data_IF_168067140762
#
_entry.id   IF_168067140762
#
_cell.length_a   1.000
_cell.length_b   1.000
_cell.length_c   1.000
_cell.angle_alpha   90.00
_cell.angle_beta   90.00
_cell.angle_gamma   90.00
#
_symmetry.space_group_name_H-M   'P 1'
#
loop_
_entity.id
_entity.type
_entity.pdbx_description
1 polymer ?
#
# COMPACT_ATOMS: atom_id res chain seq x y z
N UNK A 1 -28.26 15.39 -18.15
CA UNK A 1 -27.59 14.47 -18.75
C UNK A 1 -26.28 14.66 -17.62
N UNK A 2 -25.77 13.47 -16.74
CA UNK A 2 -24.31 13.68 -16.04
C UNK A 2 -23.60 12.63 -16.47
N UNK A 3 -22.42 13.48 -17.15
CA UNK A 3 -21.27 12.77 -17.76
C UNK A 3 -20.47 11.42 -16.47
N UNK A 4 -21.09 10.41 -16.73
CA UNK A 4 -20.34 8.97 -16.45
C UNK A 4 -18.84 8.95 -16.29
N UNK A 5 -18.11 9.29 -15.14
CA UNK A 5 -16.73 9.37 -14.89
C UNK A 5 -15.95 8.62 -16.19
N UNK A 6 -15.27 8.89 -16.47
CA UNK A 6 -14.39 8.52 -17.88
C UNK A 6 -12.86 8.16 -16.69
N UNK A 7 -12.75 7.30 -15.78
CA UNK A 7 -11.56 7.02 -15.65
C UNK A 7 -11.01 5.75 -16.02
N UNK A 8 -9.92 5.81 -17.43
CA UNK A 8 -9.39 5.27 -18.05
C UNK A 8 -8.08 4.98 -17.13
N UNK A 9 -7.92 3.31 -16.96
CA UNK A 9 -6.87 3.15 -16.06
C UNK A 9 -5.28 2.18 -16.55
N UNK A 10 -5.36 2.21 -17.95
CA UNK A 10 -4.78 1.36 -18.17
C UNK A 10 -3.29 2.14 -18.96
N UNK A 11 -2.17 1.63 -18.53
CA UNK A 11 -0.85 2.08 -19.08
C UNK A 11 -0.59 1.35 -19.62
N UNK A 12 0.56 1.32 -21.03
CA UNK A 12 1.68 0.64 -21.79
C UNK A 12 2.34 0.86 -21.18
N UNK A 13 3.24 0.02 -20.73
CA UNK A 13 4.74 0.02 -20.65
C UNK A 13 5.53 -1.12 -21.23
N UNK A 14 6.69 -0.40 -22.38
CA UNK A 14 7.63 -0.96 -23.12
C UNK A 14 8.19 -2.35 -22.16
N UNK A 15 8.25 -3.47 -23.02
CA UNK A 15 8.45 -4.67 -22.04
C UNK A 15 9.93 -5.30 -22.66
N UNK A 16 10.83 -4.65 -24.21
CA UNK A 16 12.00 -5.26 -24.20
C UNK A 16 12.87 -5.60 -23.37
N UNK A 17 12.97 -4.70 -22.71
CA UNK A 17 13.38 -4.11 -21.25
C UNK A 17 12.92 -4.44 -19.50
N UNK A 18 13.40 -6.22 -19.64
CA UNK A 18 12.66 -6.64 -18.22
C UNK A 18 13.09 -5.66 -17.03
N UNK A 19 14.05 -4.92 -17.23
CA UNK A 19 14.67 -4.07 -15.39
C UNK A 19 13.90 -2.79 -15.70
N UNK A 20 14.09 -1.97 -16.70
CA UNK A 20 12.94 -1.21 -17.01
C UNK A 20 11.51 -1.04 -16.87
N UNK A 21 10.77 -2.36 -17.36
CA UNK A 21 9.64 -2.33 -17.12
C UNK A 21 8.85 -2.55 -15.88
N UNK A 22 10.05 -3.37 -15.57
CA UNK A 22 9.83 -3.63 -13.68
C UNK A 22 9.64 -2.36 -12.73
N UNK A 23 11.16 -1.57 -13.38
CA UNK A 23 11.19 -0.01 -12.20
C UNK A 23 9.65 0.95 -13.00
N UNK A 24 9.31 0.27 -14.37
CA UNK A 24 8.24 1.84 -14.28
C UNK A 24 7.01 1.50 -13.57
N UNK A 25 6.69 0.09 -13.56
CA UNK A 25 5.29 -1.02 -13.05
C UNK A 25 5.67 -0.83 -11.53
N UNK A 26 7.15 -0.53 -11.09
CA UNK A 26 6.85 0.00 -9.58
C UNK A 26 7.01 1.25 -9.28
N UNK A 27 7.13 2.39 -9.79
CA UNK A 27 7.25 3.30 -9.82
C UNK A 27 5.18 3.99 -10.29
N UNK A 28 4.67 3.12 -10.81
CA UNK A 28 3.09 3.50 -11.20
C UNK A 28 2.62 3.09 -9.92
N UNK A 29 3.01 2.09 -9.88
CA UNK A 29 2.49 1.43 -8.12
C UNK A 29 2.47 2.11 -6.81
N UNK A 30 4.23 2.52 -6.76
CA UNK A 30 4.09 3.87 -5.84
C UNK A 30 3.36 4.94 -5.88
N UNK A 31 3.33 5.70 -7.03
CA UNK A 31 2.32 7.11 -7.11
C UNK A 31 1.15 6.52 -6.51
N UNK A 32 0.60 5.35 -7.03
CA UNK A 32 -0.87 5.53 -7.07
C UNK A 32 -0.92 5.17 -5.35
N UNK A 33 -0.26 4.11 -4.79
CA UNK A 33 -0.31 3.86 -3.45
C UNK A 33 0.01 5.27 -2.49
N UNK A 34 0.99 5.99 -2.92
CA UNK A 34 0.82 7.13 -2.15
C UNK A 34 -0.07 8.12 -2.48
N UNK A 35 -0.96 8.56 -3.25
CA UNK A 35 -1.68 9.12 -3.17
C UNK A 35 -3.24 8.72 -2.29
N UNK A 36 -3.08 7.30 -1.88
CA UNK A 36 -4.47 6.48 -1.47
C UNK A 36 -4.10 7.39 0.19
N UNK A 37 -3.46 8.23 0.41
CA UNK A 37 -3.07 8.57 2.02
C UNK A 37 -2.97 7.61 3.07
N UNK A 38 -1.98 6.31 2.42
CA UNK A 38 -2.54 5.17 3.74
C UNK A 38 -1.82 5.67 4.74
N UNK A 39 -1.99 4.80 5.70
CA UNK A 39 -1.47 4.58 7.26
C UNK A 39 -1.89 3.40 8.12
N UNK A 40 -0.53 3.37 8.58
CA UNK A 40 -0.68 2.37 9.84
C UNK A 40 -1.51 2.18 10.63
N UNK A 41 -2.72 1.47 11.35
CA UNK A 41 -3.89 2.18 12.15
C UNK A 41 -2.78 2.20 13.44
N UNK A 42 -3.48 3.21 14.15
CA UNK A 42 -2.80 3.52 15.25
C UNK A 42 -3.42 2.97 16.59
N UNK A 43 -2.98 2.43 17.22
CA UNK A 43 -2.69 1.21 18.49
C UNK A 43 -3.45 1.58 19.09
N UNK A 44 -4.08 1.38 20.67
CA UNK A 44 -5.09 1.53 21.44
C UNK A 44 -4.24 1.21 22.97
N UNK A 45 -4.47 1.97 23.94
CA UNK A 45 -3.62 2.27 25.17
C UNK A 45 -4.09 0.71 25.48
N UNK A 46 -5.18 0.05 25.37
CA UNK A 46 -5.93 -1.25 25.98
C UNK A 46 -4.80 -2.39 25.33
N UNK A 47 -5.23 -1.93 23.70
CA UNK A 47 -4.25 -3.06 23.24
C UNK A 47 -2.75 -3.38 23.09
N UNK A 48 -2.33 -1.86 23.42
CA UNK A 48 -0.68 -2.04 24.16
C UNK A 48 -0.52 -2.81 25.02
N UNK A 49 -1.62 -2.90 26.31
CA UNK A 49 -1.48 -3.51 27.60
C UNK A 49 -1.43 -4.96 27.42
N UNK A 50 -2.59 -5.39 27.14
CA UNK A 50 -2.57 -7.13 26.02
C UNK A 50 -1.46 -7.02 25.12
N UNK A 51 -0.75 -6.84 24.40
CA UNK A 51 0.33 -7.21 23.76
C UNK A 51 1.61 -7.04 24.53
N UNK A 52 1.86 -6.39 25.96
CA UNK A 52 2.83 -6.62 27.22
C UNK A 52 2.06 -7.77 27.82
N UNK A 53 1.34 -7.65 27.98
CA UNK A 53 1.25 -9.18 28.91
C UNK A 53 1.18 -10.54 27.77
N UNK A 54 0.76 -10.69 26.63
CA UNK A 54 1.45 -11.83 25.72
C UNK A 54 3.11 -11.97 25.81
N UNK A 55 3.27 -10.65 25.50
CA UNK A 55 4.96 -10.59 25.61
C UNK A 55 5.77 -11.28 26.33
N UNK A 56 5.23 -11.21 27.73
CA UNK A 56 5.77 -11.99 28.99
C UNK A 56 5.33 -12.91 29.17
N UNK A 57 4.54 -13.60 28.94
CA UNK A 57 4.03 -15.16 28.13
C UNK A 57 5.22 -15.84 27.94
N UNK A 58 5.79 -15.38 26.60
CA UNK A 58 6.78 -15.68 25.92
C UNK A 58 8.04 -15.57 26.24
N UNK A 59 8.18 -15.19 26.96
CA UNK A 59 9.80 -14.34 27.68
C UNK A 59 10.03 -15.88 28.58
N UNK A 60 9.69 -17.22 28.57
CA UNK A 60 10.13 -18.43 28.97
C UNK A 60 11.11 -19.21 28.20
#
# INVERSE_FOLDING_TARGET
MSHGNQQRFWHIVPADNKANARLIVSRILLDTLEGLSMAYPKTTAQRREELKSIRKGLAN
#
